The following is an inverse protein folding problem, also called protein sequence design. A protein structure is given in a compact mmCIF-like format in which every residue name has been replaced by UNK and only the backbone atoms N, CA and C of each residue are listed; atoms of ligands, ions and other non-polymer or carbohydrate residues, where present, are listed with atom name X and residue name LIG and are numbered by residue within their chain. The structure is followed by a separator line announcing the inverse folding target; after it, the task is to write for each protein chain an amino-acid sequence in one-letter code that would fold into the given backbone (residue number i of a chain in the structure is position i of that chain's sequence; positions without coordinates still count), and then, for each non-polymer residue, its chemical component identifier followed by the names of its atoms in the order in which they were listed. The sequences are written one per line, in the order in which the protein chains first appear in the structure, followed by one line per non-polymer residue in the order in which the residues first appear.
data_IF_142642277268
#
_entry.id   IF_142642277268
#
_cell.length_a   1.000
_cell.length_b   1.000
_cell.length_c   1.000
_cell.angle_alpha   90.00
_cell.angle_beta   90.00
_cell.angle_gamma   90.00
#
_symmetry.space_group_name_H-M   'P 1'
#
loop_
_entity.id
_entity.type
_entity.pdbx_description
1 polymer ?
#
# COMPACT_ATOMS: atom_id res chain seq x y z
N UNK A 1 -0.74 -53.75 -74.60
CA UNK A 1 0.16 -52.61 -73.65
C UNK A 1 -0.55 -51.77 -72.80
N UNK A 2 -1.80 -52.77 -72.21
CA UNK A 2 -2.95 -52.12 -71.91
C UNK A 2 -3.41 -51.75 -70.55
N UNK A 3 -2.91 -52.63 -69.97
CA UNK A 3 -3.49 -53.17 -68.27
C UNK A 3 -2.91 -52.48 -67.32
N UNK A 4 -1.20 -52.72 -67.52
CA UNK A 4 -0.11 -52.15 -66.50
C UNK A 4 -0.04 -50.58 -66.70
N UNK A 5 -0.45 -50.05 -67.84
CA UNK A 5 -0.76 -48.45 -67.69
C UNK A 5 -1.49 -47.70 -67.21
N UNK A 6 -3.17 -48.86 -67.42
CA UNK A 6 -4.58 -48.78 -66.34
C UNK A 6 -3.90 -48.64 -65.19
N UNK A 7 -3.42 -49.83 -64.74
CA UNK A 7 -3.25 -49.64 -63.31
C UNK A 7 -2.74 -48.93 -62.51
N UNK A 8 -1.45 -48.23 -63.22
CA UNK A 8 -0.42 -46.75 -63.14
C UNK A 8 -1.22 -45.91 -63.08
N UNK A 9 -2.15 -45.50 -63.88
CA UNK A 9 -3.09 -44.27 -63.86
C UNK A 9 -4.51 -44.13 -62.75
N UNK A 10 -4.51 -45.53 -62.33
CA UNK A 10 -5.70 -45.49 -61.60
C UNK A 10 -4.55 -46.02 -59.70
N UNK A 11 -3.28 -45.67 -59.56
CA UNK A 11 -2.90 -45.92 -58.11
C UNK A 11 -2.40 -44.26 -58.07
N UNK A 12 -2.09 -43.52 -59.48
CA UNK A 12 -1.74 -41.86 -59.58
C UNK A 12 -2.91 -41.37 -59.28
N UNK A 13 -3.98 -41.75 -59.39
CA UNK A 13 -5.25 -41.15 -58.96
C UNK A 13 -5.56 -41.02 -57.39
N UNK A 14 -5.18 -42.05 -56.92
CA UNK A 14 -5.20 -42.32 -55.22
C UNK A 14 -4.10 -41.87 -54.51
N UNK A 15 -3.03 -40.99 -54.64
CA UNK A 15 -2.02 -40.49 -54.63
C UNK A 15 -1.78 -38.95 -54.45
N UNK A 16 -3.51 -38.26 -55.16
CA UNK A 16 -3.87 -36.87 -54.84
C UNK A 16 -4.98 -36.86 -53.75
N UNK A 17 -5.29 -36.89 -52.53
CA UNK A 17 -5.10 -36.80 -51.57
C UNK A 17 -4.54 -35.80 -50.81
N UNK A 18 -4.89 -34.82 -51.59
CA UNK A 18 -3.99 -33.79 -51.11
C UNK A 18 -4.41 -33.39 -49.53
N UNK A 19 -3.24 -33.39 -49.25
CA UNK A 19 -3.56 -32.80 -47.50
C UNK A 19 -4.67 -31.79 -47.01
N UNK A 20 -5.97 -32.62 -46.86
CA UNK A 20 -6.59 -31.19 -46.21
C UNK A 20 -5.91 -31.55 -44.67
N UNK A 21 -5.10 -30.79 -44.57
CA UNK A 21 -5.26 -30.05 -43.21
C UNK A 21 -6.43 -29.73 -42.84
N UNK A 22 -7.16 -29.93 -42.24
CA UNK A 22 -8.37 -29.23 -41.27
C UNK A 22 -7.43 -27.65 -41.15
N UNK A 23 -8.06 -26.40 -40.96
CA UNK A 23 -7.76 -25.01 -40.30
C UNK A 23 -7.84 -25.74 -38.71
N UNK A 24 -6.72 -25.78 -38.03
CA UNK A 24 -6.25 -25.97 -37.06
C UNK A 24 -6.18 -24.87 -36.49
N UNK A 25 -6.98 -24.37 -35.54
CA UNK A 25 -6.97 -23.05 -34.84
C UNK A 25 -5.78 -23.40 -33.36
N UNK A 26 -4.89 -23.08 -33.40
CA UNK A 26 -3.60 -23.63 -32.52
C UNK A 26 -4.09 -23.19 -30.65
N UNK A 27 -4.67 -22.27 -30.91
CA UNK A 27 -4.59 -21.56 -29.73
C UNK A 27 -6.16 -21.95 -29.04
N UNK A 28 -7.17 -22.77 -29.18
CA UNK A 28 -8.57 -23.08 -29.52
C UNK A 28 -8.78 -24.37 -29.51
N UNK A 29 -8.88 -24.94 -28.47
CA UNK A 29 -9.17 -26.50 -28.05
C UNK A 29 -10.39 -27.21 -29.24
N UNK A 30 -10.11 -27.95 -29.86
CA UNK A 30 -11.24 -28.45 -30.29
C UNK A 30 -12.36 -29.06 -29.32
N UNK A 31 -12.59 -29.20 -28.16
CA UNK A 31 -13.69 -29.50 -27.06
C UNK A 31 -14.28 -27.60 -27.22
N UNK A 32 -13.38 -26.93 -27.48
CA UNK A 32 -13.93 -25.36 -26.72
C UNK A 32 -15.66 -25.18 -27.46
N UNK A 33 -16.42 -24.54 -26.37
CA UNK A 33 -17.62 -24.12 -27.15
C UNK A 33 -17.61 -23.05 -28.25
N UNK A 34 -16.74 -22.47 -28.21
CA UNK A 34 -17.09 -21.60 -29.88
C UNK A 34 -15.77 -22.01 -30.51
N UNK A 35 -15.51 -23.07 -30.50
CA UNK A 35 -14.21 -23.97 -31.52
C UNK A 35 -15.15 -23.90 -33.53
N UNK A 36 -15.95 -24.66 -32.96
CA UNK A 36 -16.87 -24.84 -34.17
C UNK A 36 -17.33 -23.34 -35.04
N UNK A 37 -17.79 -22.36 -34.36
CA UNK A 37 -18.20 -20.59 -34.24
C UNK A 37 -17.08 -20.36 -35.08
N UNK A 38 -16.15 -20.36 -34.76
CA UNK A 38 -14.21 -19.96 -34.64
C UNK A 38 -14.47 -20.18 -36.05
N UNK A 39 -14.06 -21.56 -36.06
CA UNK A 39 -14.07 -21.96 -37.65
C UNK A 39 -14.13 -21.75 -38.88
N UNK A 40 -16.13 -22.03 -38.72
CA UNK A 40 -16.95 -21.66 -39.78
C UNK A 40 -16.84 -19.96 -40.31
N UNK A 41 -16.75 -19.04 -39.06
CA UNK A 41 -16.72 -17.71 -39.77
C UNK A 41 -15.22 -17.75 -40.19
N UNK A 42 -14.17 -18.05 -39.88
CA UNK A 42 -12.97 -17.55 -40.31
C UNK A 42 -12.76 -18.60 -41.95
N UNK A 43 -13.82 -20.11 -41.97
CA UNK A 43 -13.62 -20.32 -43.40
C UNK A 43 -14.77 -19.73 -44.61
N UNK A 44 -15.97 -19.23 -43.64
CA UNK A 44 -16.69 -17.80 -44.69
C UNK A 44 -15.75 -16.61 -44.62
N UNK A 45 -14.60 -16.37 -44.21
CA UNK A 45 -13.43 -15.57 -44.37
C UNK A 45 -14.34 -13.87 -43.72
N UNK A 46 -15.17 -14.05 -42.50
CA UNK A 46 -15.15 -13.24 -41.76
C UNK A 46 -14.41 -12.73 -40.69
N UNK A 47 -13.66 -13.94 -40.34
CA UNK A 47 -12.53 -13.72 -39.47
C UNK A 47 -11.15 -14.17 -40.07
N UNK A 48 -9.81 -13.69 -39.63
CA UNK A 48 -8.48 -14.24 -39.72
C UNK A 48 -7.56 -14.76 -38.78
N UNK A 49 -6.87 -16.17 -38.71
CA UNK A 49 -6.18 -16.20 -38.12
C UNK A 49 -4.86 -15.10 -38.13
N UNK A 50 -4.48 -15.15 -37.03
CA UNK A 50 -3.54 -13.74 -36.47
C UNK A 50 -2.03 -14.98 -37.57
N UNK A 51 -0.39 -14.60 -38.16
CA UNK A 51 0.57 -14.84 -39.24
C UNK A 51 1.04 -16.24 -37.91
N UNK A 52 0.54 -17.34 -38.36
CA UNK A 52 0.83 -18.46 -37.30
C UNK A 52 -0.82 -19.42 -36.81
N UNK A 53 -1.52 -19.13 -37.34
CA UNK A 53 -2.93 -20.54 -37.26
C UNK A 53 -3.74 -20.37 -35.44
N UNK A 54 -3.45 -19.19 -35.29
CA UNK A 54 -3.56 -18.13 -33.64
C UNK A 54 -5.43 -17.67 -33.70
N UNK A 55 -5.83 -18.01 -33.17
CA UNK A 55 -7.20 -17.05 -33.10
C UNK A 55 -6.83 -16.14 -31.97
N UNK A 56 -6.71 -15.96 -31.28
CA UNK A 56 -6.20 -14.77 -29.96
C UNK A 56 -7.45 -14.32 -29.61
N UNK A 57 -8.60 -15.20 -29.12
CA UNK A 57 -10.10 -14.52 -28.46
C UNK A 57 -9.72 -14.27 -27.20
N UNK A 58 -8.51 -13.73 -26.35
CA UNK A 58 -8.44 -13.27 -25.41
C UNK A 58 -7.98 -11.39 -25.75
N UNK A 59 -7.78 -11.32 -27.14
CA UNK A 59 -7.14 -9.83 -27.39
C UNK A 59 -8.75 -8.88 -27.71
N UNK A 60 -8.34 -7.50 -27.06
CA UNK A 60 -9.14 -6.41 -27.63
C UNK A 60 -9.38 -6.36 -28.75
N UNK A 61 -10.98 -6.31 -28.70
CA UNK A 61 -11.14 -5.91 -30.36
C UNK A 61 -11.08 -4.15 -30.59
N UNK A 62 -11.09 -3.50 -31.30
CA UNK A 62 -11.10 -2.06 -31.52
C UNK A 62 -12.39 -1.88 -31.98
N UNK A 63 -12.93 -0.83 -32.31
CA UNK A 63 -14.58 -0.61 -32.69
C UNK A 63 -14.07 -0.69 -33.92
N UNK A 64 -12.92 0.03 -34.81
CA UNK A 64 -12.86 0.01 -36.39
C UNK A 64 -12.91 -1.21 -36.82
N UNK A 65 -12.32 -2.15 -35.92
CA UNK A 65 -12.28 -3.75 -36.49
C UNK A 65 -13.69 -4.13 -37.04
N UNK A 66 -14.44 -4.24 -35.55
CA UNK A 66 -15.55 -4.90 -35.52
C UNK A 66 -16.39 -3.77 -36.40
N UNK A 67 -16.49 -2.45 -36.34
CA UNK A 67 -17.04 -2.25 -37.64
C UNK A 67 -17.17 -2.34 -39.08
N UNK A 68 -15.68 -2.82 -39.45
CA UNK A 68 -15.09 -3.68 -40.61
C UNK A 68 -15.40 -4.90 -40.73
N UNK A 69 -15.84 -5.42 -40.05
CA UNK A 69 -16.48 -7.03 -39.63
C UNK A 69 -17.82 -7.09 -40.13
N UNK A 70 -18.80 -6.07 -39.48
CA UNK A 70 -20.22 -5.56 -40.06
C UNK A 70 -20.21 -5.45 -41.22
N UNK A 71 -19.54 -4.17 -41.49
CA UNK A 71 -19.61 -4.32 -43.36
C UNK A 71 -19.09 -4.99 -44.00
N UNK A 72 -18.37 -6.14 -43.73
CA UNK A 72 -18.20 -7.28 -44.64
C UNK A 72 -19.14 -8.24 -44.45
N UNK A 73 -20.03 -8.35 -43.08
CA UNK A 73 -21.11 -9.08 -43.01
C UNK A 73 -22.27 -8.47 -44.28
N UNK A 74 -22.15 -7.48 -44.25
CA UNK A 74 -23.31 -6.66 -45.05
C UNK A 74 -23.15 -6.98 -46.20
N UNK A 75 -21.69 -6.87 -46.62
CA UNK A 75 -21.34 -7.42 -48.28
C UNK A 75 -21.97 -8.07 -49.02
N UNK A 76 -21.32 -9.50 -47.77
CA UNK A 76 -21.65 -10.89 -48.09
C UNK A 76 -22.58 -11.20 -48.28
N UNK A 77 -23.95 -10.78 -47.32
CA UNK A 77 -25.01 -10.92 -47.37
C UNK A 77 -26.24 -10.43 -48.30
N UNK A 78 -25.34 -9.24 -48.70
CA UNK A 78 -25.30 -8.60 -50.18
C UNK A 78 -25.32 -9.18 -51.33
N UNK A 79 -24.01 -10.33 -51.54
CA UNK A 79 -23.67 -10.40 -52.55
C UNK A 79 -23.94 -11.91 -53.12
N UNK A 80 -24.61 -12.81 -52.08
CA UNK A 80 -24.65 -14.57 -52.77
C UNK A 80 -25.92 -14.41 -52.35
N UNK A 81 -26.58 -14.96 -53.78
CA UNK A 81 -27.40 -16.14 -54.51
C UNK A 81 -28.75 -15.83 -54.06
N UNK A 82 -29.14 -15.17 -52.99
CA UNK A 82 -30.82 -14.84 -52.28
C UNK A 82 -30.78 -13.51 -51.69
N UNK A 83 -31.12 -12.47 -52.74
CA UNK A 83 -31.07 -11.34 -52.13
C UNK A 83 -31.61 -10.78 -50.67
N UNK A 84 -31.18 -11.22 -49.80
CA UNK A 84 -31.56 -10.23 -48.63
C UNK A 84 -32.94 -10.12 -48.14
N UNK A 85 -33.76 -10.96 -47.72
CA UNK A 85 -34.91 -10.26 -47.71
C UNK A 85 -35.56 -8.60 -46.98
N UNK A 86 -36.25 -7.91 -47.89
CA UNK A 86 -35.76 -6.10 -47.15
C UNK A 86 -36.13 -6.52 -45.53
N UNK A 87 -36.31 -7.56 -44.39
CA UNK A 87 -36.63 -7.59 -43.47
C UNK A 87 -35.15 -8.10 -42.83
N UNK A 88 -34.01 -8.87 -43.33
CA UNK A 88 -33.07 -8.85 -42.97
C UNK A 88 -32.11 -8.12 -43.15
N UNK A 89 -32.17 -7.22 -44.38
CA UNK A 89 -31.46 -6.07 -44.08
C UNK A 89 -32.02 -5.16 -42.95
N UNK A 90 -33.24 -5.05 -42.86
CA UNK A 90 -33.78 -4.18 -41.86
C UNK A 90 -33.15 -4.59 -40.68
N UNK A 91 -33.37 -5.91 -40.37
CA UNK A 91 -32.38 -6.59 -38.93
C UNK A 91 -30.88 -6.52 -38.31
N UNK A 92 -30.32 -6.05 -39.71
CA UNK A 92 -28.56 -6.30 -40.16
C UNK A 92 -28.27 -4.79 -39.72
N UNK A 93 -28.87 -3.72 -40.14
CA UNK A 93 -28.91 -2.39 -39.94
C UNK A 93 -29.80 -1.72 -38.48
N UNK A 94 -30.71 -2.68 -38.02
CA UNK A 94 -31.28 -2.39 -36.26
C UNK A 94 -29.79 -2.72 -35.48
N UNK A 95 -29.45 -3.84 -35.86
CA UNK A 95 -28.46 -4.48 -34.71
C UNK A 95 -26.96 -3.59 -35.05
N UNK A 96 -26.87 -3.23 -36.51
CA UNK A 96 -25.07 -2.00 -36.59
C UNK A 96 -25.76 -1.15 -35.71
N UNK A 97 -27.25 -0.24 -35.56
CA UNK A 97 -27.67 0.76 -34.82
C UNK A 97 -27.09 0.49 -33.22
N UNK A 98 -28.10 -0.14 -32.92
CA UNK A 98 -27.74 -0.66 -31.35
C UNK A 98 -25.98 -1.23 -31.58
N UNK A 99 -25.52 -2.00 -31.92
CA UNK A 99 -24.50 -2.19 -31.68
C UNK A 99 -23.51 -0.47 -31.58
N UNK A 100 -23.79 0.04 -32.42
CA UNK A 100 -23.10 1.65 -32.71
C UNK A 100 -23.42 2.48 -31.44
N UNK A 101 -24.56 2.13 -30.91
CA UNK A 101 -25.47 2.88 -29.43
C UNK A 101 -24.58 2.63 -28.63
N UNK A 102 -24.62 1.28 -28.18
CA UNK A 102 -23.76 0.67 -27.05
C UNK A 102 -22.24 0.52 -27.18
N UNK A 103 -21.67 0.81 -28.28
CA UNK A 103 -20.40 1.17 -28.57
C UNK A 103 -19.77 2.65 -27.59
N UNK A 104 -20.75 3.65 -28.01
CA UNK A 104 -21.38 5.01 -27.62
C UNK A 104 -21.41 4.86 -25.92
N UNK A 105 -22.27 3.99 -25.69
CA UNK A 105 -22.28 3.95 -23.86
C UNK A 105 -21.39 3.05 -23.10
N UNK A 106 -20.51 2.66 -23.74
CA UNK A 106 -19.35 2.02 -23.40
C UNK A 106 -18.25 3.16 -23.27
N UNK A 107 -18.10 4.06 -24.23
CA UNK A 107 -17.20 4.97 -24.10
C UNK A 107 -17.31 5.90 -23.20
N UNK A 108 -18.83 6.15 -22.44
CA UNK A 108 -19.14 7.17 -21.47
C UNK A 108 -19.20 6.53 -20.40
N UNK A 109 -18.79 5.38 -20.04
CA UNK A 109 -19.40 4.54 -18.95
C UNK A 109 -17.21 4.54 -18.76
N UNK A 110 -16.51 4.19 -19.60
CA UNK A 110 -14.90 3.91 -19.61
C UNK A 110 -14.33 5.40 -18.87
N UNK A 111 -15.07 6.42 -19.55
CA UNK A 111 -14.55 8.23 -19.02
C UNK A 111 -14.87 8.16 -17.80
N UNK A 112 -16.35 7.84 -17.38
CA UNK A 112 -16.80 7.64 -16.13
C UNK A 112 -15.96 6.96 -15.04
N UNK A 113 -15.79 5.49 -15.40
CA UNK A 113 -14.81 5.24 -14.65
C UNK A 113 -13.18 5.84 -14.49
N UNK A 114 -12.54 6.41 -16.01
CA UNK A 114 -11.40 7.37 -15.33
C UNK A 114 -11.73 8.06 -14.62
N UNK A 115 -12.45 9.05 -14.62
CA UNK A 115 -12.66 10.42 -13.62
C UNK A 115 -12.89 9.58 -11.96
N UNK A 116 -13.32 8.61 -11.91
CA UNK A 116 -13.42 8.01 -10.84
C UNK A 116 -12.53 7.49 -9.84
N UNK A 117 -11.68 6.87 -11.23
CA UNK A 117 -10.03 6.73 -10.51
C UNK A 117 -9.44 7.72 -10.45
N UNK A 118 -9.48 9.00 -10.95
CA UNK A 118 -8.91 10.15 -10.81
C UNK A 118 -9.04 10.57 -9.41
N UNK A 119 -10.17 10.51 -9.17
CA UNK A 119 -10.78 11.09 -7.50
C UNK A 119 -10.53 10.13 -6.55
N UNK A 120 -10.50 8.88 -6.66
CA UNK A 120 -9.95 7.83 -5.38
C UNK A 120 -8.75 7.86 -5.36
N UNK A 121 -7.55 8.53 -6.37
CA UNK A 121 -6.27 8.45 -6.70
C UNK A 121 -6.03 9.77 -5.86
N UNK A 122 -6.60 11.21 -6.20
CA UNK A 122 -6.38 12.50 -5.39
C UNK A 122 -7.15 12.18 -3.77
N UNK A 123 -8.35 11.36 -3.76
CA UNK A 123 -8.53 10.87 -2.20
C UNK A 123 -7.89 10.21 -1.50
N UNK A 124 -6.58 9.41 -1.87
CA UNK A 124 -5.70 8.41 -1.27
C UNK A 124 -4.38 9.29 -1.31
N UNK A 125 -4.30 10.35 -1.62
CA UNK A 125 -3.05 11.27 -1.38
C UNK A 125 -3.77 11.81 -0.51
N UNK A 126 -4.39 12.21 0.19
CA UNK A 126 -5.31 13.40 1.06
C UNK A 126 -5.16 12.82 2.40
N UNK A 127 -5.51 11.33 2.22
CA UNK A 127 -5.43 10.40 3.36
C UNK A 127 -3.61 9.85 3.82
N UNK A 128 -3.24 9.96 2.94
CA UNK A 128 -1.75 9.88 3.08
C UNK A 128 -1.25 10.82 3.73
N UNK A 129 -1.60 12.34 3.13
CA UNK A 129 -1.05 13.60 4.01
C UNK A 129 -0.87 13.62 5.52
N UNK A 130 -2.97 13.56 5.68
CA UNK A 130 -3.76 13.32 6.97
C UNK A 130 -2.87 12.50 8.02
N UNK A 131 -2.68 11.52 7.32
CA UNK A 131 -1.96 10.34 8.37
C UNK A 131 -0.18 10.89 8.16
N UNK A 132 0.73 11.62 7.04
CA UNK A 132 1.62 11.88 8.02
C UNK A 132 1.70 13.51 8.80
N UNK A 133 0.61 14.04 8.78
CA UNK A 133 -0.06 15.06 9.43
C UNK A 133 -0.30 14.58 11.18
N UNK A 134 -1.12 13.35 11.10
CA UNK A 134 -1.05 13.02 12.55
C UNK A 134 0.32 12.48 12.92
N UNK A 135 1.01 11.22 12.34
CA UNK A 135 2.31 10.70 12.44
C UNK A 135 3.01 12.11 13.13
N UNK A 136 2.94 12.96 12.42
CA UNK A 136 4.02 14.44 13.24
C UNK A 136 3.62 14.40 14.21
N UNK A 137 2.10 14.81 14.35
CA UNK A 137 1.68 15.62 15.88
C UNK A 137 1.63 14.18 16.74
N UNK A 138 1.61 12.85 16.88
CA UNK A 138 2.17 11.56 17.51
C UNK A 138 3.10 11.81 18.30
N UNK A 139 4.24 12.25 16.85
CA UNK A 139 5.98 12.48 17.60
C UNK A 139 6.62 13.38 18.54
N UNK A 140 5.34 14.63 18.44
CA UNK A 140 5.88 15.93 19.19
C UNK A 140 5.36 15.22 20.21
N UNK A 141 3.87 15.00 20.85
CA UNK A 141 3.37 14.61 21.56
C UNK A 141 4.50 13.59 22.63
N UNK A 142 4.52 12.68 22.16
CA UNK A 142 5.97 11.52 22.26
C UNK A 142 7.19 12.61 23.05
N UNK A 143 7.95 13.38 22.52
CA UNK A 143 8.56 14.05 22.46
C UNK A 143 8.51 14.99 23.91
N UNK A 144 7.15 15.71 23.81
CA UNK A 144 6.73 16.23 24.99
C UNK A 144 6.41 15.34 26.27
N UNK A 145 5.64 14.29 25.91
CA UNK A 145 5.41 13.63 27.36
C UNK A 145 7.00 12.48 27.94
N UNK A 146 7.71 12.47 27.39
CA UNK A 146 9.26 12.36 27.44
C UNK A 146 10.14 13.32 28.35
N UNK A 147 9.36 14.67 27.50
CA UNK A 147 10.44 15.64 28.52
C UNK A 147 9.44 16.24 29.93
N UNK A 148 8.32 15.95 29.50
CA UNK A 148 7.49 16.04 31.16
C UNK A 148 8.01 15.25 32.39
N UNK A 149 8.06 13.59 31.75
CA UNK A 149 8.37 12.81 32.78
C UNK A 149 9.98 12.73 33.18
N UNK A 150 11.01 13.38 32.30
CA UNK A 150 12.37 13.62 32.67
C UNK A 150 12.28 14.71 33.91
N UNK A 151 11.39 16.03 33.30
CA UNK A 151 10.92 17.45 34.83
C UNK A 151 10.44 16.44 35.99
N UNK A 152 9.13 15.51 35.69
CA UNK A 152 8.54 14.94 37.06
C UNK A 152 9.87 13.64 37.80
N UNK A 153 10.66 13.02 36.98
CA UNK A 153 11.66 12.28 37.75
C UNK A 153 12.43 13.43 38.51
N UNK A 154 12.67 14.68 38.07
CA UNK A 154 13.93 16.11 38.90
C UNK A 154 13.17 16.15 39.96
N UNK A 155 11.89 16.54 39.39
CA UNK A 155 11.18 16.71 40.73
C UNK A 155 11.25 15.89 42.35
N UNK A 156 10.50 14.50 41.46
CA UNK A 156 10.64 13.83 42.94
C UNK A 156 12.21 13.45 43.53
N UNK A 157 13.26 13.54 42.92
CA UNK A 157 14.88 13.50 43.00
C UNK A 157 15.00 14.55 43.98
N UNK A 158 14.82 16.02 43.50
CA UNK A 158 14.71 17.54 44.52
C UNK A 158 14.15 16.92 45.85
N UNK A 159 12.79 16.42 45.94
CA UNK A 159 11.79 16.74 46.81
C UNK A 159 12.50 15.41 48.01
N UNK A 160 12.95 14.62 47.54
CA UNK A 160 13.44 13.44 48.37
C UNK A 160 15.04 14.14 48.67
N UNK A 161 15.85 14.75 48.28
CA UNK A 161 17.03 15.51 48.97
C UNK A 161 16.42 16.84 49.88
N UNK A 162 15.63 17.01 49.49
CA UNK A 162 14.83 18.45 50.74
C UNK A 162 14.47 17.45 52.01
N UNK A 163 13.82 16.21 51.74
CA UNK A 163 13.33 15.87 52.86
C UNK A 163 14.44 15.22 53.79
N UNK A 164 15.53 14.30 52.85
CA UNK A 164 16.33 14.15 53.65
C UNK A 164 17.32 15.18 54.79
N UNK A 165 18.17 16.54 53.69
CA UNK A 165 17.80 17.66 54.12
C UNK A 165 17.63 18.44 56.01
N UNK A 166 15.99 18.25 55.63
CA UNK A 166 15.20 18.37 56.75
C UNK A 166 14.98 17.33 57.99
N UNK A 167 15.59 16.19 57.37
CA UNK A 167 15.72 15.36 58.93
C UNK A 167 17.37 15.92 59.71
N UNK A 168 18.21 15.67 58.52
CA UNK A 168 19.59 16.50 59.21
C UNK A 168 19.42 17.37 60.03
N UNK A 169 19.08 18.46 59.07
CA UNK A 169 18.46 19.63 59.88
C UNK A 169 18.19 19.65 61.62
N UNK A 170 17.20 18.78 61.80
CA UNK A 170 16.20 18.85 62.56
C UNK A 170 16.89 17.88 63.62
N UNK A 171 18.17 17.08 63.10
CA UNK A 171 18.71 16.10 63.94
C UNK A 171 20.16 17.35 64.50
N UNK A 172 20.44 17.83 63.46
CA UNK A 172 21.42 19.31 64.00
C UNK A 172 21.18 19.71 65.19
N UNK A 173 19.89 20.27 65.25
CA UNK A 173 19.20 21.51 65.94
C UNK A 173 19.20 20.69 67.32
N UNK A 174 18.70 19.36 67.19
CA UNK A 174 19.01 18.82 68.54
C UNK A 174 20.14 18.53 68.90
N UNK A 175 21.11 18.61 68.56
CA UNK A 175 22.50 18.23 68.64
C UNK A 175 22.86 19.33 69.09
N UNK A 176 22.59 20.78 68.54
CA UNK A 176 23.01 21.79 69.26
C UNK A 176 22.52 22.14 70.35
N UNK A 177 20.79 22.21 70.68
CA UNK A 177 20.67 21.78 71.73
C UNK A 177 21.25 21.59 73.03
N UNK A 178 21.58 20.08 72.82
CA UNK A 178 22.54 19.32 73.43
C UNK A 178 23.50 19.81 73.91
N UNK A 179 24.56 20.11 73.16
CA UNK A 179 25.57 21.04 73.45
C UNK A 179 25.35 22.49 74.28
N UNK A 180 24.38 23.27 73.73
CA UNK A 180 24.20 24.10 74.65
C UNK A 180 23.78 24.29 75.89
N UNK A 181 23.42 22.94 76.65
CA UNK A 181 22.74 22.45 77.52
C UNK A 181 23.95 21.93 78.42
N UNK A 182 24.69 21.14 77.47
CA UNK A 182 26.19 20.54 78.25
C UNK A 182 27.20 21.87 78.58
N UNK A 183 26.99 22.59 77.35
CA UNK A 183 28.03 24.28 77.89
C UNK A 183 27.56 24.94 78.87
N UNK A 184 25.94 25.17 79.47
CA UNK A 184 26.03 25.88 80.58
C UNK A 184 26.35 25.06 81.20
N UNK A 185 25.91 23.96 81.74
CA UNK A 185 26.20 23.13 82.75
C UNK A 185 27.81 23.24 83.23
N UNK A 186 28.42 22.80 82.01
CA UNK A 186 30.10 23.21 82.09
C UNK A 186 30.20 24.67 83.04
N UNK A 187 29.72 25.34 82.25
CA UNK A 187 29.85 27.20 82.74
C UNK A 187 29.80 27.00 84.67
N UNK A 188 28.62 26.68 84.87
CA UNK A 188 27.91 26.20 85.83
C UNK A 188 28.99 25.53 87.09
N UNK A 189 29.39 24.94 86.41
CA UNK A 189 30.51 23.85 87.02
C UNK A 189 31.67 24.51 87.98
N UNK A 190 32.21 25.56 86.54
CA UNK A 190 33.62 26.07 86.50
C UNK A 190 33.00 27.76 87.81
N UNK A 191 31.93 27.85 87.62
CA UNK A 191 31.72 29.58 88.86
C UNK A 191 31.48 28.98 89.81
N UNK A 192 31.26 27.68 90.46
CA UNK A 192 30.92 27.42 91.93
C UNK A 192 32.15 26.51 92.12
N UNK A 193 33.31 26.49 92.17
CA UNK A 193 34.90 26.27 92.48
C UNK A 193 36.03 25.61 91.71
N UNK A 194 37.03 26.84 91.79
CA UNK A 194 38.37 26.79 91.53
C UNK A 194 38.83 25.60 90.43
N UNK A 195 38.85 25.60 89.42
CA UNK A 195 39.61 25.33 88.42
C UNK A 195 40.41 25.56 86.88
N UNK A 196 41.11 26.33 87.31
CA UNK A 196 41.96 26.84 85.90
C UNK A 196 41.39 25.63 84.79
N UNK A 197 40.75 25.87 83.52
CA UNK A 197 40.29 25.38 82.32
C UNK A 197 41.15 26.28 81.66
N UNK A 198 42.54 26.03 80.72
CA UNK A 198 43.52 26.95 79.81
C UNK A 198 42.81 26.87 78.71
N UNK A 199 42.58 28.37 78.59
CA UNK A 199 41.83 29.38 76.97
C UNK A 199 42.84 28.32 75.84
N UNK A 200 43.76 27.99 75.87
CA UNK A 200 44.18 27.09 75.22
C UNK A 200 43.86 26.58 73.92
N UNK A 201 42.81 25.76 74.61
CA UNK A 201 41.74 24.48 73.33
C UNK A 201 40.25 25.03 72.32
N UNK A 202 39.89 26.68 73.43
CA UNK A 202 38.86 27.41 72.51
C UNK A 202 39.50 28.09 71.33
N UNK A 203 40.74 28.81 71.03
CA UNK A 203 41.03 29.00 70.31
C UNK A 203 41.53 28.21 69.25
N UNK A 204 42.06 27.45 69.00
CA UNK A 204 42.27 26.26 68.42
C UNK A 204 41.24 26.06 67.62
N UNK A 205 39.78 25.54 68.08
CA UNK A 205 38.24 25.25 67.74
C UNK A 205 37.53 26.36 66.82
N UNK A 206 38.15 27.93 67.26
CA UNK A 206 37.67 28.47 66.02
C UNK A 206 38.97 28.82 65.32
N UNK A 207 39.74 28.96 64.95
CA UNK A 207 41.06 28.62 64.21
C UNK A 207 40.88 27.79 63.07
N UNK A 208 40.43 26.45 63.50
CA UNK A 208 40.01 25.29 62.33
C UNK A 208 38.39 25.99 61.62
N UNK A 209 37.28 26.31 62.54
CA UNK A 209 36.17 26.79 61.55
C UNK A 209 36.26 27.90 60.90
N UNK A 210 36.92 29.02 60.74
CA UNK A 210 37.53 29.67 60.02
C UNK A 210 38.21 29.88 59.19
N UNK A 211 39.00 28.51 58.47
CA UNK A 211 39.72 27.91 57.67
C UNK A 211 39.02 27.28 56.42
N UNK A 212 38.11 26.86 57.07
CA UNK A 212 36.84 26.00 56.57
C UNK A 212 36.01 26.62 55.83
N UNK A 213 35.50 27.99 56.47
CA UNK A 213 34.85 28.69 55.53
C UNK A 213 35.16 29.70 54.17
N UNK A 214 36.74 29.15 53.90
CA UNK A 214 37.50 30.08 52.82
C UNK A 214 37.81 29.55 51.69
#
# INVERSE_FOLDING_TARGET
MGMKKITLLFILSIMNIANLKGLDIRDLSEDHPAYNTVLYLIEEGFLSTFDGDEFRGGQSITRLEVAMLVDKMLKHVSSGEKNPTAQETDAIRLLAEEFKTNIIRIDDKLYAFEQRIQLLESEQSKVVDDFLAIKIEVDQKLTQFENDLNLLRQSLENRSIQQETKLMLDEMSLRLTDLETRMSDYDKKNTDGTTKVESQYVFWLFGLLALAAS
#
